data_IF_250895258984
#
_entry.id   IF_250895258984
#
_cell.length_a   1.000
_cell.length_b   1.000
_cell.length_c   1.000
_cell.angle_alpha   90.00
_cell.angle_beta   90.00
_cell.angle_gamma   90.00
#
_symmetry.space_group_name_H-M   'P 1'
#
loop_
_entity.id
_entity.type
_entity.pdbx_description
1 polymer ?
#
# COMPACT_ATOMS: atom_id res chain seq x y z
N UNK A 1 16.03 0.41 -5.44
CA UNK A 1 15.84 0.93 -3.87
C UNK A 1 16.57 -0.20 -3.39
N UNK A 2 17.24 0.31 -2.02
CA UNK A 2 17.97 -0.24 -1.36
C UNK A 2 17.03 -1.54 -0.39
N UNK A 3 17.58 -2.83 0.27
CA UNK A 3 16.72 -3.27 1.14
C UNK A 3 17.41 -3.71 2.71
N UNK A 4 16.40 -3.42 3.99
CA UNK A 4 16.82 -3.07 4.89
C UNK A 4 16.09 -4.54 5.56
N UNK A 5 16.76 -4.28 6.49
CA UNK A 5 15.91 -5.48 8.12
C UNK A 5 15.73 -4.30 8.89
N UNK A 6 14.43 -4.74 9.94
CA UNK A 6 14.23 -3.64 10.97
C UNK A 6 12.28 -3.22 10.79
N UNK A 7 12.10 -2.53 11.85
CA UNK A 7 10.86 -2.48 12.24
C UNK A 7 10.32 -0.95 11.05
N UNK A 8 9.28 -0.97 10.24
CA UNK A 8 9.00 0.32 9.43
C UNK A 8 8.23 1.01 9.90
N UNK A 9 7.94 1.35 11.19
CA UNK A 9 7.49 2.38 12.14
C UNK A 9 8.12 3.03 12.85
N UNK A 10 9.38 2.54 13.24
CA UNK A 10 11.07 2.63 13.73
C UNK A 10 11.87 3.23 13.24
N UNK A 11 11.77 2.87 11.95
CA UNK A 11 12.78 3.37 10.85
C UNK A 11 12.77 4.74 10.46
N UNK A 12 14.32 5.39 11.11
CA UNK A 12 14.65 6.65 11.15
C UNK A 12 14.28 7.35 9.22
N UNK A 13 13.49 7.93 8.79
CA UNK A 13 13.31 8.66 7.55
C UNK A 13 12.71 9.80 7.69
N UNK A 14 11.99 10.27 6.51
CA UNK A 14 11.51 11.14 6.05
C UNK A 14 9.73 11.20 6.14
N UNK A 15 9.42 9.61 5.55
CA UNK A 15 8.42 9.29 5.06
C UNK A 15 8.41 7.91 4.97
N UNK A 16 7.38 7.19 5.61
CA UNK A 16 7.11 5.78 5.25
C UNK A 16 5.69 5.46 4.57
N UNK A 17 5.48 4.22 3.97
CA UNK A 17 4.34 4.04 3.08
C UNK A 17 3.67 2.56 3.88
N UNK A 18 2.34 2.84 4.30
CA UNK A 18 1.55 1.43 4.17
C UNK A 18 1.21 1.65 2.93
N UNK A 19 0.78 -0.28 2.44
CA UNK A 19 0.06 -0.59 1.38
C UNK A 19 -1.48 -0.86 1.87
N UNK A 20 -1.93 0.00 0.84
CA UNK A 20 -3.68 0.01 1.34
C UNK A 20 -4.35 -0.82 0.03
N UNK A 21 -5.47 -0.99 -0.32
CA UNK A 21 -6.49 -1.41 -0.93
C UNK A 21 -7.09 -0.43 -1.77
N UNK A 22 -8.07 -0.22 -2.63
CA UNK A 22 -8.68 0.66 -3.21
C UNK A 22 -10.23 0.73 -2.46
N UNK A 23 -11.00 -0.29 -1.46
CA UNK A 23 -12.16 -0.33 -1.16
C UNK A 23 -13.05 0.71 -0.20
N UNK A 24 -13.54 1.13 -0.20
CA UNK A 24 -14.26 2.45 0.28
C UNK A 24 -15.92 1.34 1.06
N UNK A 25 -15.73 1.22 1.95
CA UNK A 25 -17.06 0.98 2.81
C UNK A 25 -18.27 1.99 2.59
N UNK A 26 -19.33 1.75 2.56
CA UNK A 26 -20.38 2.64 3.22
C UNK A 26 -20.38 3.48 4.51
N UNK A 27 -19.74 3.28 5.42
CA UNK A 27 -19.06 4.10 6.65
C UNK A 27 -17.95 5.33 5.71
N UNK A 28 -17.64 5.36 5.02
CA UNK A 28 -16.44 6.04 4.42
C UNK A 28 -14.94 5.76 4.80
N UNK A 29 -14.67 4.52 5.55
CA UNK A 29 -13.90 3.70 5.29
C UNK A 29 -13.04 2.97 4.98
N UNK A 30 -11.59 3.32 4.84
CA UNK A 30 -10.72 2.07 3.94
C UNK A 30 -10.53 0.58 5.08
N UNK A 31 -10.38 -0.63 3.93
CA UNK A 31 -10.34 -2.03 5.20
C UNK A 31 -8.69 -1.77 5.41
N UNK A 32 -8.37 -1.85 6.65
CA UNK A 32 -7.01 -2.24 7.04
C UNK A 32 -7.39 -3.20 8.04
N UNK A 33 -7.15 -4.25 7.58
CA UNK A 33 -7.46 -5.71 8.75
C UNK A 33 -6.22 -6.23 8.88
N UNK A 34 -4.91 -6.49 7.92
CA UNK A 34 -3.92 -7.22 7.56
C UNK A 34 -2.62 -6.38 7.72
N UNK A 35 -1.76 -6.65 8.05
CA UNK A 35 -0.08 -6.35 7.97
C UNK A 35 -0.10 -4.97 8.77
N UNK A 36 0.19 -4.46 7.89
CA UNK A 36 1.47 -2.97 8.25
C UNK A 36 -0.03 -2.27 8.35
N UNK A 37 -1.01 -1.89 7.24
CA UNK A 37 -2.14 -1.39 7.25
C UNK A 37 -3.05 -2.04 8.95
N UNK A 38 -2.92 -2.77 9.41
CA UNK A 38 -3.79 -3.00 10.59
C UNK A 38 -2.55 -2.75 11.55
N UNK A 39 -1.63 -2.70 11.89
CA UNK A 39 -0.68 -1.70 12.43
C UNK A 39 -0.88 -0.35 12.56
N UNK A 40 -0.85 0.15 11.25
CA UNK A 40 -1.18 1.63 11.69
C UNK A 40 -2.67 2.05 11.94
N UNK A 41 -3.84 1.13 11.73
CA UNK A 41 -4.83 1.60 12.18
C UNK A 41 -4.77 1.66 13.55
N UNK A 42 -4.25 0.48 14.43
CA UNK A 42 -3.98 0.44 15.79
C UNK A 42 -3.30 1.70 16.25
N UNK A 43 -2.42 2.08 15.87
CA UNK A 43 -1.41 3.49 16.29
C UNK A 43 -2.48 4.44 15.82
N UNK A 44 -3.03 4.78 14.50
CA UNK A 44 -3.55 5.65 14.36
C UNK A 44 -5.57 5.28 14.15
N UNK A 45 -6.12 5.26 15.19
CA UNK A 45 -7.88 4.98 14.68
C UNK A 45 -8.26 5.73 13.37
N UNK A 46 -8.14 6.76 13.70
CA UNK A 46 -8.79 8.08 12.36
C UNK A 46 -8.17 7.68 10.90
N UNK A 47 -6.70 7.08 10.52
CA UNK A 47 -6.41 6.66 10.06
C UNK A 47 -7.15 6.11 8.32
N UNK A 48 -8.07 5.25 8.64
CA UNK A 48 -8.97 4.51 7.94
C UNK A 48 -9.83 5.02 7.31
N UNK A 49 -10.38 6.05 7.97
CA UNK A 49 -11.01 7.02 7.60
C UNK A 49 -10.74 8.29 6.60
N UNK A 50 -9.35 8.93 7.14
CA UNK A 50 -8.70 9.54 6.26
C UNK A 50 -8.35 9.05 4.80
N UNK A 51 -7.90 7.57 5.01
CA UNK A 51 -7.58 7.26 3.64
C UNK A 51 -8.89 7.03 2.93
N UNK A 52 -9.99 6.33 3.19
CA UNK A 52 -10.81 6.25 2.65
C UNK A 52 -11.26 7.34 2.12
N UNK A 53 -11.28 8.46 2.18
CA UNK A 53 -11.75 9.90 2.28
C UNK A 53 -10.76 10.20 0.85
N UNK A 54 -9.81 9.91 1.11
CA UNK A 54 -8.43 10.17 0.14
C UNK A 54 -9.14 9.30 -1.09
N UNK A 55 -9.01 8.05 -0.67
CA UNK A 55 -9.57 7.44 -2.34
C UNK A 55 -11.13 7.80 -3.28
N UNK A 56 -11.86 8.43 -1.98
CA UNK A 56 -13.27 8.70 -2.69
C UNK A 56 -13.56 10.14 -3.44
N UNK A 57 -12.19 11.16 -2.92
CA UNK A 57 -12.34 12.12 -3.52
C UNK A 57 -11.22 12.33 -4.77
N UNK A 58 -9.80 11.70 -4.92
CA UNK A 58 -8.61 11.89 -5.61
C UNK A 58 -8.70 10.22 -6.52
N UNK A 59 -9.42 9.10 -5.73
CA UNK A 59 -9.00 7.88 -6.52
C UNK A 59 -7.83 6.85 -6.01
N UNK A 60 -7.74 5.83 -6.28
CA UNK A 60 -6.82 5.27 -5.56
C UNK A 60 -4.87 5.45 -6.06
N UNK A 61 -4.63 6.60 -5.38
CA UNK A 61 -3.18 7.09 -5.68
C UNK A 61 -2.23 7.13 -4.46
N UNK A 62 -1.38 7.77 -4.13
CA UNK A 62 -0.51 7.99 -3.42
C UNK A 62 -0.90 9.19 -2.64
N UNK A 63 -0.99 9.16 -1.35
CA UNK A 63 -1.06 10.10 -0.66
C UNK A 63 -0.29 9.81 0.89
N UNK A 64 0.33 11.37 1.27
CA UNK A 64 0.14 11.56 2.64
C UNK A 64 -0.90 11.77 3.16
N UNK A 65 -0.97 11.06 4.07
CA UNK A 65 -2.54 10.48 5.21
C UNK A 65 -2.21 11.41 6.37
N UNK A 66 -0.92 11.02 6.80
CA UNK A 66 -0.96 11.78 8.36
C UNK A 66 0.87 12.50 8.29
N UNK A 67 0.57 13.92 9.37
CA UNK A 67 2.10 14.17 9.28
C UNK A 67 2.42 13.96 10.83
N UNK A 68 3.34 13.07 10.95
CA UNK A 68 3.50 12.62 12.96
C UNK A 68 4.49 13.90 13.22
N UNK A 69 4.09 13.59 14.89
CA UNK A 69 4.57 14.75 15.74
C UNK A 69 6.56 14.45 15.90
N UNK A 70 6.99 13.35 15.71
CA UNK A 70 8.39 13.60 15.31
C UNK A 70 9.15 14.08 13.91
N UNK A 71 8.53 14.31 13.24
CA UNK A 71 8.79 14.82 11.80
C UNK A 71 8.60 14.22 10.36
N UNK A 72 7.98 13.18 10.61
CA UNK A 72 7.95 11.75 9.83
C UNK A 72 6.64 12.07 8.80
N UNK A 73 6.26 11.71 7.71
CA UNK A 73 5.25 11.13 7.07
C UNK A 73 4.67 9.72 7.02
N UNK A 74 3.27 9.38 6.98
CA UNK A 74 2.83 8.44 6.84
C UNK A 74 2.20 8.78 5.60
N UNK A 75 2.51 7.79 4.25
CA UNK A 75 1.94 7.72 3.53
C UNK A 75 0.98 6.29 3.22
N UNK A 76 -0.07 6.66 2.06
CA UNK A 76 -0.71 5.27 1.92
C UNK A 76 -0.54 5.23 0.59
N UNK A 77 0.25 3.75 0.46
CA UNK A 77 0.69 3.25 -1.59
C UNK A 77 -0.61 2.06 -1.56
N UNK A 78 -1.14 2.80 -2.09
CA UNK A 78 -2.29 1.48 -3.33
C UNK A 78 -1.66 0.01 -3.90
N UNK A 79 -1.88 -0.79 -3.30
CA UNK A 79 -1.15 -1.96 -3.98
C UNK A 79 -2.55 -3.00 -4.50
N UNK A 80 -3.23 -2.80 -4.49
CA UNK A 80 -5.15 -3.57 -4.37
C UNK A 80 -5.75 -2.60 -5.25
N UNK A 81 -6.98 -3.32 -6.07
CA UNK A 81 -7.64 -2.29 -6.70
C UNK A 81 -8.83 -2.14 -5.54
N UNK A 82 -9.74 -1.29 -6.73
CA UNK A 82 -11.32 -1.16 -5.67
C UNK A 82 -11.56 -2.21 -5.40
N UNK A 83 -11.95 -3.10 -7.01
CA UNK A 83 -12.82 -4.56 -7.05
C UNK A 83 -12.03 -5.39 -8.06
N UNK A 84 -11.86 -6.63 -8.63
CA UNK A 84 -11.97 -7.27 -9.25
C UNK A 84 -12.88 -7.81 -10.20
N UNK A 85 -13.26 -8.25 -11.35
CA UNK A 85 -14.13 -9.45 -11.33
C UNK A 85 -13.07 -10.95 -11.05
N UNK A 86 -13.75 -12.06 -10.40
CA UNK A 86 -12.78 -13.05 -10.38
C UNK A 86 -13.10 -14.27 -11.49
N UNK A 87 -11.66 -14.39 -11.51
CA UNK A 87 -11.24 -15.17 -12.92
C UNK A 87 -10.61 -16.54 -12.62
N UNK A 88 -10.90 -17.20 -11.31
CA UNK A 88 -10.13 -18.15 -10.95
C UNK A 88 -8.78 -17.88 -10.08
N UNK A 89 -8.34 -16.57 -10.33
CA UNK A 89 -6.70 -16.59 -9.10
C UNK A 89 -6.28 -15.16 -8.89
N UNK A 90 -7.35 -14.36 -9.05
CA UNK A 90 -7.51 -12.64 -8.78
C UNK A 90 -7.72 -12.47 -7.29
N UNK A 91 -8.26 -13.55 -6.80
CA UNK A 91 -8.64 -13.49 -5.40
C UNK A 91 -7.26 -14.27 -4.21
N UNK A 92 -7.02 -13.62 -3.10
CA UNK A 92 -6.32 -14.46 -2.45
C UNK A 92 -6.77 -15.71 -1.80
N UNK A 93 -5.98 -16.85 -1.66
CA UNK A 93 -6.25 -17.92 -1.36
C UNK A 93 -7.30 -18.27 -0.35
N UNK A 94 -7.15 -17.68 0.69
CA UNK A 94 -7.65 -17.84 2.18
C UNK A 94 -9.40 -17.28 1.70
N UNK A 95 -9.57 -16.32 0.66
CA UNK A 95 -11.08 -15.69 0.09
C UNK A 95 -11.82 -16.34 -0.69
N UNK A 96 -10.71 -17.10 -1.93
CA UNK A 96 -11.21 -18.08 -3.31
C UNK A 96 -12.67 -19.07 -2.81
N UNK A 97 -12.72 -19.54 -1.74
CA UNK A 97 -14.12 -20.07 -1.56
C UNK A 97 -14.90 -19.57 -1.17
N UNK A 98 -14.89 -18.42 -1.53
CA UNK A 98 -16.19 -17.56 -0.79
C UNK A 98 -16.69 -16.78 -2.18
N UNK A 99 -15.93 -17.25 -3.84
CA UNK A 99 -16.43 -16.56 -4.75
C UNK A 99 -16.42 -17.58 -6.14
N UNK A 100 -16.94 -17.43 -6.93
CA UNK A 100 -17.73 -17.76 -8.03
C UNK A 100 -17.39 -17.00 -9.49
N UNK A 101 -16.69 -17.71 -10.41
CA UNK A 101 -15.82 -16.94 -11.54
C UNK A 101 -17.18 -16.28 -12.09
N UNK A 102 -16.93 -14.88 -12.27
CA UNK A 102 -17.55 -13.84 -13.01
C UNK A 102 -18.43 -12.94 -11.70
N UNK A 103 -18.30 -13.13 -9.98
CA UNK A 103 -18.03 -12.55 -8.88
C UNK A 103 -17.74 -11.30 -8.38
N UNK A 104 -18.22 -10.60 -8.11
CA UNK A 104 -17.08 -8.88 -8.12
C UNK A 104 -16.76 -9.45 -6.68
N UNK A 105 -15.34 -9.39 -6.53
CA UNK A 105 -14.20 -9.35 -5.20
C UNK A 105 -13.69 -8.17 -5.17
N UNK A 106 -14.11 -7.48 -4.20
CA UNK A 106 -13.74 -6.44 -3.29
C UNK A 106 -12.27 -6.15 -2.90
N UNK A 107 -11.63 -5.40 -3.40
CA UNK A 107 -10.31 -4.99 -3.34
C UNK A 107 -9.35 -5.71 -2.61
N UNK A 108 -9.91 -5.34 -1.22
CA UNK A 108 -9.01 -5.79 0.08
C UNK A 108 -8.87 -8.02 -0.15
N UNK A 109 -9.79 -8.32 -0.50
CA UNK A 109 -9.71 -9.44 -1.07
C UNK A 109 -9.20 -10.33 -1.97
N UNK A 110 -9.03 -9.00 -3.32
CA UNK A 110 -8.07 -8.97 -4.59
C UNK A 110 -6.37 -9.28 -4.22
N UNK A 111 -5.81 -10.46 -5.29
CA UNK A 111 -4.17 -10.12 -5.40
C UNK A 111 -3.97 -8.95 -5.69
N UNK A 112 -3.04 -8.40 -5.10
CA UNK A 112 -1.95 -6.81 -4.92
C UNK A 112 -1.96 -6.98 -6.59
N UNK A 113 -1.90 -5.82 -7.06
CA UNK A 113 -1.93 -5.07 -8.69
C UNK A 113 -0.32 -4.74 -9.10
N UNK A 114 0.31 -5.49 -9.88
CA UNK A 114 1.77 -4.97 -10.42
C UNK A 114 1.95 -3.32 -11.17
N UNK A 115 1.01 -3.17 -11.96
CA UNK A 115 0.80 -2.14 -12.35
C UNK A 115 -0.23 -1.30 -12.04
N UNK A 116 -0.62 -1.26 -10.60
CA UNK A 116 -1.12 -0.19 -9.69
C UNK A 116 0.32 0.17 -8.69
N UNK A 117 0.83 -1.23 -8.67
CA UNK A 117 2.27 -0.72 -7.93
C UNK A 117 3.25 -0.03 -8.08
N UNK A 118 3.39 -0.44 -9.83
CA UNK A 118 4.24 0.82 -9.77
C UNK A 118 3.48 2.01 -10.29
N UNK A 119 2.13 2.54 -11.00
CA UNK A 119 1.84 3.54 -10.99
C UNK A 119 1.76 4.23 -9.75
N UNK A 120 1.62 3.93 -8.64
CA UNK A 120 2.39 4.07 -6.98
C UNK A 120 3.51 4.48 -6.74
N UNK A 121 4.40 3.53 -7.21
CA UNK A 121 5.74 3.72 -7.08
C UNK A 121 5.96 5.00 -8.08
N UNK A 122 5.71 5.50 -9.03
CA UNK A 122 5.79 6.62 -9.93
C UNK A 122 5.44 7.64 -9.60
N UNK A 123 3.68 7.92 -8.46
CA UNK A 123 3.66 8.77 -7.61
C UNK A 123 3.95 9.14 -6.48
N UNK A 124 4.65 8.01 -5.83
CA UNK A 124 5.56 8.41 -4.60
C UNK A 124 6.95 9.17 -4.87
N UNK A 125 7.51 8.87 -6.13
CA UNK A 125 8.70 9.80 -6.79
C UNK A 125 8.42 11.20 -6.99
N UNK A 126 7.06 11.64 -7.63
CA UNK A 126 6.60 12.80 -7.69
C UNK A 126 6.30 13.60 -6.16
N UNK A 127 6.09 12.93 -5.36
CA UNK A 127 5.76 13.47 -3.88
C UNK A 127 7.28 13.66 -3.24
N UNK A 128 7.96 12.73 -3.32
CA UNK A 128 9.49 12.48 -2.64
C UNK A 128 10.07 13.56 -3.31
N UNK A 129 9.75 14.25 -4.44
CA UNK A 129 11.05 15.06 -4.99
C UNK A 129 9.98 16.32 -4.54
N UNK A 130 8.86 16.75 -4.44
CA UNK A 130 8.05 18.28 -4.03
C UNK A 130 8.69 18.35 -2.84
N UNK A 131 8.54 17.17 -1.88
CA UNK A 131 9.05 17.12 -0.56
C UNK A 131 10.31 17.72 -0.08
N UNK A 132 10.97 17.05 -1.03
CA UNK A 132 12.23 17.00 -0.97
C UNK A 132 13.15 15.91 0.32
N UNK A 133 12.26 14.95 -0.23
CA UNK A 133 12.32 13.98 1.03
C UNK A 133 14.08 13.10 0.37
N UNK A 134 14.75 12.37 1.59
CA UNK A 134 16.24 12.33 0.97
C UNK A 134 15.86 10.43 1.15
N UNK A 135 15.05 9.72 2.57
CA UNK A 135 14.62 8.75 2.87
C UNK A 135 13.13 8.41 3.09
N UNK A 136 12.67 7.50 2.02
CA UNK A 136 11.54 7.09 2.24
C UNK A 136 11.50 5.43 2.23
N UNK A 137 10.97 5.21 3.36
CA UNK A 137 10.47 3.78 3.34
C UNK A 137 9.34 3.13 3.51
N UNK A 138 9.51 1.79 2.44
CA UNK A 138 8.35 1.02 2.31
C UNK A 138 8.43 -0.46 2.84
N UNK A 139 7.36 -1.15 3.17
CA UNK A 139 7.08 -2.15 3.31
C UNK A 139 7.64 -3.24 2.11
N UNK A 140 7.87 -4.75 1.13
CA UNK A 140 7.61 -5.54 0.37
C UNK A 140 6.26 -4.88 -0.32
N UNK A 141 6.23 -4.09 -1.47
CA UNK A 141 4.61 -3.85 -1.75
C UNK A 141 3.63 -5.47 -2.40
N UNK A 142 2.60 -4.94 -2.07
CA UNK A 142 2.03 -6.35 -2.67
C UNK A 142 2.33 -7.68 -2.40
N UNK A 143 3.16 -7.82 -1.39
CA UNK A 143 3.95 -8.69 -0.84
C UNK A 143 2.75 -9.69 0.12
N UNK A 144 3.38 -10.98 0.78
CA UNK A 144 2.50 -11.54 1.94
C UNK A 144 1.39 -11.53 1.91
N UNK A 145 0.24 -10.54 2.48
CA UNK A 145 -1.38 -10.42 2.41
C UNK A 145 -1.58 -9.81 0.94
N UNK A 146 -0.61 -9.53 0.18
CA UNK A 146 -1.23 -8.95 -1.31
C UNK A 146 -0.64 -10.29 -2.41
N UNK A 147 0.04 -11.49 -2.05
CA UNK A 147 0.02 -12.85 -2.67
C UNK A 147 0.89 -12.40 -3.57
N UNK A 148 1.65 -11.52 -4.56
CA UNK A 148 3.07 -10.91 -4.91
C UNK A 148 3.69 -12.03 -4.87
N UNK A 149 5.24 -11.87 -5.54
CA UNK A 149 6.89 -12.25 -5.11
C UNK A 149 7.38 -11.18 -5.07
N UNK A 150 8.14 -11.22 -3.99
CA UNK A 150 9.06 -10.16 -3.58
C UNK A 150 10.12 -10.03 -4.93
N UNK A 151 10.47 -10.98 -5.78
CA UNK A 151 11.54 -10.75 -6.29
C UNK A 151 11.03 -10.32 -7.88
N UNK A 152 9.68 -10.81 -8.22
CA UNK A 152 9.54 -9.86 -9.22
C UNK A 152 8.43 -7.89 -9.02
N UNK A 153 8.09 -8.32 -7.49
CA UNK A 153 8.05 -6.97 -7.57
C UNK A 153 9.09 -6.21 -7.56
N UNK A 154 10.37 -6.17 -7.03
CA UNK A 154 11.70 -5.94 -6.50
C UNK A 154 12.06 -5.26 -8.36
N UNK A 155 12.14 -6.34 -8.86
CA UNK A 155 12.50 -6.11 -10.40
C UNK A 155 11.53 -4.92 -11.29
N UNK A 156 10.16 -4.71 -11.13
CA UNK A 156 9.68 -3.94 -11.27
C UNK A 156 10.13 -2.34 -10.69
N UNK A 157 9.93 -2.16 -9.45
CA UNK A 157 10.17 -1.01 -8.44
C UNK A 157 11.75 -1.04 -8.52
N UNK A 158 12.49 -1.53 -8.64
CA UNK A 158 14.19 -1.19 -8.75
C UNK A 158 14.41 -0.34 -10.19
N UNK A 159 12.91 -0.46 -11.07
CA UNK A 159 13.20 0.39 -12.07
C UNK A 159 12.48 2.20 -12.06
N UNK A 160 12.05 1.98 -11.14
CA UNK A 160 11.39 3.47 -10.39
C UNK A 160 11.85 4.10 -9.44
N UNK A 161 12.26 2.93 -8.29
CA UNK A 161 12.64 4.02 -7.39
C UNK A 161 14.47 4.13 -7.19
N UNK A 162 14.90 4.63 -6.94
CA UNK A 162 16.49 5.33 -6.41
C UNK A 162 16.49 5.08 -5.28
N UNK A 163 18.12 5.25 -5.21
CA UNK A 163 18.46 4.86 -4.08
C UNK A 163 18.01 6.23 -2.63
N UNK A 164 16.89 6.85 -2.94
CA UNK A 164 16.11 7.50 -1.79
C UNK A 164 15.59 6.63 -1.35
N UNK A 165 15.02 5.57 -1.72
CA UNK A 165 13.98 4.22 -1.28
C UNK A 165 14.56 3.16 -0.71
N UNK A 166 13.77 2.60 0.25
CA UNK A 166 14.17 1.55 1.01
C UNK A 166 13.24 0.34 1.25
N UNK A 167 12.95 -0.82 0.92
CA UNK A 167 12.25 -1.68 1.30
C UNK A 167 12.62 -2.09 2.93
N UNK A 168 11.73 -2.25 4.11
CA UNK A 168 11.89 -2.99 5.18
C UNK A 168 11.31 -4.46 5.32
N UNK A 169 11.82 -4.98 5.61
CA UNK A 169 11.57 -6.28 6.39
C UNK A 169 12.29 -7.14 7.75
N UNK A 170 11.50 -7.60 8.37
CA UNK A 170 12.07 -8.33 9.69
C UNK A 170 13.12 -9.19 9.42
#
# INVERSE_FOLDING_TARGET
MIEIKGNLFNEPCDAFCITTNGFVKKDGTCVMGRGCAKQASNYWPQLPKIVGQNISDFGNVVFAALNLSDGRYLLSFPVKPVSVIFNGNNCVKHMMNKFNIGDTVPGWAAVADIELIKSSAKNLVIITNTCKWNKVVLPRPGCGAGELSWLEVKQELDQILDDRFYSITF
#
